data_IF_187418725407
#
_entry.id   IF_187418725407
#
_cell.length_a   1.000
_cell.length_b   1.000
_cell.length_c   1.000
_cell.angle_alpha   90.00
_cell.angle_beta   90.00
_cell.angle_gamma   90.00
#
_symmetry.space_group_name_H-M   'P 1'
#
loop_
_entity.id
_entity.type
_entity.pdbx_description
1 polymer ?
#
# COMPACT_ATOMS: atom_id res chain seq x y z
N UNK A 1 25.51 -18.88 -16.85
CA UNK A 1 25.96 -17.54 -18.14
C UNK A 1 26.69 -16.65 -17.69
N UNK A 2 27.66 -16.86 -18.12
CA UNK A 2 28.79 -15.93 -17.46
C UNK A 2 29.28 -14.32 -18.04
N UNK A 3 29.68 -13.23 -17.36
CA UNK A 3 30.04 -12.47 -18.27
C UNK A 3 30.67 -11.09 -17.32
N UNK A 4 32.11 -11.70 -16.69
CA UNK A 4 32.71 -10.80 -16.02
C UNK A 4 33.92 -10.31 -17.77
N UNK A 5 34.67 -9.09 -18.08
CA UNK A 5 35.83 -8.76 -18.49
C UNK A 5 35.27 -7.37 -18.72
N UNK A 6 35.37 -6.08 -18.18
CA UNK A 6 36.15 -5.00 -17.23
C UNK A 6 36.50 -4.04 -19.25
N UNK A 7 37.89 -2.62 -18.47
CA UNK A 7 37.99 -2.41 -17.52
C UNK A 7 37.57 -1.03 -17.17
N UNK A 8 38.27 -0.37 -15.92
CA UNK A 8 38.20 0.75 -14.94
C UNK A 8 38.93 1.68 -15.74
N UNK A 9 38.71 2.73 -16.05
CA UNK A 9 39.02 4.43 -15.71
C UNK A 9 38.46 6.00 -16.42
N UNK A 10 37.78 6.24 -15.93
CA UNK A 10 38.35 7.52 -15.87
C UNK A 10 37.37 8.56 -15.02
N UNK A 11 37.98 8.99 -14.06
CA UNK A 11 38.04 10.48 -12.94
C UNK A 11 36.71 11.22 -13.95
N UNK A 12 35.34 11.21 -13.92
CA UNK A 12 34.74 12.32 -14.07
C UNK A 12 35.43 14.07 -13.61
N UNK A 13 35.71 14.61 -14.63
CA UNK A 13 35.91 15.80 -14.18
C UNK A 13 34.90 17.17 -13.54
N UNK A 14 36.19 17.74 -12.81
CA UNK A 14 35.85 18.70 -11.95
C UNK A 14 35.74 19.54 -13.19
N UNK A 15 34.83 19.77 -13.45
CA UNK A 15 33.83 21.33 -14.45
C UNK A 15 33.50 21.87 -13.17
N UNK A 16 35.01 22.79 -13.29
CA UNK A 16 35.11 24.23 -12.20
C UNK A 16 34.06 24.73 -13.46
N UNK A 17 33.22 25.41 -13.31
CA UNK A 17 32.45 26.40 -14.27
C UNK A 17 33.35 27.63 -13.56
N UNK A 18 34.30 27.74 -14.20
CA UNK A 18 35.55 29.22 -14.70
C UNK A 18 33.84 30.17 -14.87
N UNK A 19 33.16 30.87 -13.67
CA UNK A 19 32.63 31.62 -13.87
C UNK A 19 33.38 33.25 -14.36
N UNK A 20 33.54 33.23 -15.44
CA UNK A 20 33.99 34.37 -16.91
C UNK A 20 32.78 34.75 -17.50
N UNK A 21 32.31 35.75 -17.06
CA UNK A 21 31.25 36.31 -18.10
C UNK A 21 29.73 35.36 -18.22
N UNK A 22 29.23 35.51 -16.79
CA UNK A 22 27.50 34.91 -16.80
C UNK A 22 27.09 36.54 -16.51
N UNK A 23 27.04 37.60 -17.29
CA UNK A 23 25.82 38.48 -16.77
C UNK A 23 25.03 38.50 -15.60
N UNK A 24 25.05 39.54 -15.08
CA UNK A 24 24.81 40.19 -13.49
C UNK A 24 23.21 39.10 -13.45
N UNK A 25 22.20 39.59 -14.16
CA UNK A 25 20.67 39.27 -13.90
C UNK A 25 20.65 37.41 -13.84
N UNK A 26 21.63 36.68 -14.22
CA UNK A 26 21.20 35.45 -13.88
C UNK A 26 21.88 35.13 -12.57
N UNK A 27 22.56 35.53 -11.93
CA UNK A 27 23.23 35.52 -10.88
C UNK A 27 22.27 35.79 -9.52
N UNK A 28 21.56 36.95 -10.00
CA UNK A 28 20.65 37.71 -8.71
C UNK A 28 18.97 36.65 -8.87
N UNK A 29 18.67 35.92 -10.22
CA UNK A 29 17.62 35.21 -10.25
C UNK A 29 18.35 34.12 -9.91
N UNK A 30 19.19 33.35 -9.36
CA UNK A 30 19.48 32.13 -8.90
C UNK A 30 19.70 32.42 -7.41
N UNK A 31 19.97 33.40 -6.80
CA UNK A 31 19.98 33.82 -5.30
C UNK A 31 18.68 33.46 -5.05
N UNK A 32 18.10 34.76 -5.53
CA UNK A 32 16.48 35.24 -5.37
C UNK A 32 15.74 33.95 -5.10
N UNK A 33 15.69 32.51 -5.89
CA UNK A 33 15.25 31.71 -6.70
C UNK A 33 15.73 30.78 -4.97
N UNK A 34 17.35 30.94 -4.72
CA UNK A 34 17.58 30.03 -3.61
C UNK A 34 17.36 30.60 -2.16
N UNK A 35 17.16 31.83 -2.08
CA UNK A 35 16.43 32.44 -0.63
C UNK A 35 15.33 32.29 -0.21
N UNK A 36 14.03 31.91 -1.81
CA UNK A 36 12.93 31.49 -1.70
C UNK A 36 12.79 30.20 -0.91
N UNK A 37 13.32 28.69 -1.80
CA UNK A 37 13.45 27.96 -1.27
C UNK A 37 13.76 27.55 0.24
N UNK A 38 14.71 28.28 0.98
CA UNK A 38 15.67 28.70 2.24
C UNK A 38 14.59 28.67 3.17
N UNK A 39 13.56 29.68 2.45
CA UNK A 39 12.30 30.16 3.97
C UNK A 39 11.29 29.04 3.69
N UNK A 40 10.77 28.54 2.34
CA UNK A 40 9.95 27.67 2.12
C UNK A 40 10.42 26.10 2.88
N UNK A 41 11.47 26.13 3.52
CA UNK A 41 11.99 24.91 4.21
C UNK A 41 12.32 25.03 5.65
N UNK A 42 11.79 26.04 5.96
CA UNK A 42 11.73 26.94 7.84
C UNK A 42 10.20 26.95 8.06
N UNK A 43 9.05 26.86 6.84
CA UNK A 43 7.96 26.79 7.08
C UNK A 43 7.27 25.42 7.32
N UNK A 44 6.17 26.21 8.73
CA UNK A 44 5.51 24.44 8.81
C UNK A 44 4.79 23.82 7.78
N UNK A 45 4.07 22.88 8.53
CA UNK A 45 3.15 21.93 7.28
C UNK A 45 2.10 23.05 6.90
N UNK A 46 1.43 23.16 8.06
CA UNK A 46 0.21 24.19 7.48
C UNK A 46 0.38 25.25 6.84
N UNK A 47 1.61 26.05 6.97
CA UNK A 47 1.74 27.31 6.49
C UNK A 47 1.96 27.20 4.84
N UNK A 48 3.31 26.10 4.26
CA UNK A 48 3.06 25.41 3.59
C UNK A 48 1.83 25.14 2.52
N UNK A 49 1.05 24.01 3.27
CA UNK A 49 -0.08 23.97 2.77
C UNK A 49 -1.18 25.21 2.57
N UNK A 50 -1.06 26.32 3.10
CA UNK A 50 -1.85 27.42 2.65
C UNK A 50 -1.61 28.16 1.38
N UNK A 51 0.16 28.14 1.52
CA UNK A 51 0.46 28.92 0.13
C UNK A 51 0.25 28.43 -1.13
N UNK A 52 0.14 27.02 -1.09
CA UNK A 52 0.07 25.79 -2.05
C UNK A 52 -1.53 25.87 -2.76
N UNK A 53 -2.38 26.05 -1.41
CA UNK A 53 -4.04 26.54 -1.73
C UNK A 53 -3.81 27.61 -2.87
N UNK A 54 -3.59 28.94 -1.93
CA UNK A 54 -3.80 30.15 -2.27
C UNK A 54 -3.09 30.14 -3.59
N UNK A 55 -1.83 29.91 -4.24
CA UNK A 55 -1.07 29.83 -5.44
C UNK A 55 -2.42 28.95 -6.29
N UNK A 56 -3.08 27.98 -5.91
CA UNK A 56 -3.58 26.88 -7.11
C UNK A 56 -4.94 28.25 -7.40
N UNK A 57 -5.29 28.48 -6.56
CA UNK A 57 -6.72 28.86 -6.49
C UNK A 57 -6.83 30.74 -7.23
N UNK A 58 -5.54 30.97 -7.38
CA UNK A 58 -5.12 31.89 -8.29
C UNK A 58 -4.53 31.66 -9.99
N UNK A 59 -4.63 30.24 -9.95
CA UNK A 59 -4.38 29.90 -11.35
C UNK A 59 -5.09 29.38 -12.21
N UNK A 60 -5.27 29.56 -13.62
CA UNK A 60 -6.20 29.32 -14.61
C UNK A 60 -6.76 27.72 -14.56
N UNK A 61 -7.20 27.45 -15.33
CA UNK A 61 -7.51 25.63 -15.05
C UNK A 61 -6.62 25.36 -16.22
N UNK A 62 -5.61 26.01 -16.84
CA UNK A 62 -4.80 25.39 -18.04
C UNK A 62 -3.47 24.95 -16.71
N UNK A 63 -3.10 26.33 -16.37
CA UNK A 63 -2.11 26.09 -15.52
C UNK A 63 -2.00 25.18 -14.24
N UNK A 64 -3.70 25.08 -13.46
CA UNK A 64 -3.94 24.07 -13.02
C UNK A 64 -3.62 22.41 -13.53
N UNK A 65 -4.20 22.36 -14.37
CA UNK A 65 -3.92 20.91 -15.40
C UNK A 65 -2.56 20.80 -15.01
N UNK A 66 -1.38 21.89 -15.83
CA UNK A 66 -0.51 21.93 -15.61
C UNK A 66 0.40 21.11 -14.37
N UNK A 67 0.03 21.85 -13.07
CA UNK A 67 0.37 21.58 -11.99
C UNK A 67 -0.31 20.10 -11.40
N UNK A 68 -1.08 19.58 -11.72
CA UNK A 68 -1.62 18.15 -11.74
C UNK A 68 -0.67 17.38 -12.22
N UNK A 69 0.07 17.35 -13.48
CA UNK A 69 0.74 16.62 -14.40
C UNK A 69 1.99 16.20 -13.48
N UNK A 70 2.58 18.25 -13.27
CA UNK A 70 3.78 17.80 -12.72
C UNK A 70 3.79 17.32 -11.04
N UNK A 71 2.83 17.03 -10.95
CA UNK A 71 3.04 16.64 -9.58
C UNK A 71 2.42 15.03 -9.28
N UNK A 72 1.78 14.77 -10.27
CA UNK A 72 2.00 12.93 -10.56
C UNK A 72 2.92 12.64 -10.83
N UNK A 73 3.78 12.85 -11.92
CA UNK A 73 5.40 12.88 -12.50
C UNK A 73 6.05 13.06 -11.27
N UNK A 74 6.21 13.16 -9.89
CA UNK A 74 6.81 13.45 -8.74
C UNK A 74 6.50 12.51 -7.42
N UNK A 75 5.45 12.34 -7.39
CA UNK A 75 4.59 10.84 -6.90
C UNK A 75 4.75 9.91 -7.25
N UNK A 76 5.95 9.12 -6.66
CA UNK A 76 5.97 8.03 -6.71
C UNK A 76 4.88 6.76 -7.36
N UNK A 77 4.74 6.27 -8.39
CA UNK A 77 3.78 5.41 -8.82
C UNK A 77 3.26 4.22 -8.09
N UNK A 78 4.61 3.64 -6.92
CA UNK A 78 4.02 2.59 -5.75
C UNK A 78 3.15 3.36 -4.43
N UNK A 79 3.12 4.57 -4.84
CA UNK A 79 2.33 5.39 -3.42
C UNK A 79 1.31 5.21 -4.23
N UNK A 80 0.66 5.38 -5.14
CA UNK A 80 -0.82 5.62 -5.30
C UNK A 80 -1.79 4.33 -5.40
N UNK A 81 -2.73 5.02 -4.41
CA UNK A 81 -3.83 3.70 -4.31
C UNK A 81 -4.37 3.04 -5.59
N UNK A 82 -4.13 1.89 -6.24
CA UNK A 82 -4.84 1.15 -7.48
C UNK A 82 -5.58 1.34 -7.42
N UNK A 83 -7.18 0.96 -5.85
CA UNK A 83 -7.93 0.76 -6.14
C UNK A 83 -8.83 1.97 -6.47
N UNK A 84 -8.56 3.36 -6.44
CA UNK A 84 -9.05 4.62 -7.00
C UNK A 84 -8.95 4.76 -8.60
N UNK A 85 -8.04 3.71 -9.61
CA UNK A 85 -7.30 3.93 -10.37
C UNK A 85 -7.96 2.81 -11.70
N UNK A 86 -8.47 1.43 -11.09
CA UNK A 86 -8.83 0.41 -11.05
C UNK A 86 -10.44 0.47 -10.96
N UNK A 87 -10.90 -0.16 -12.06
CA UNK A 87 -12.50 -0.39 -11.64
C UNK A 87 -12.59 -1.67 -10.90
N UNK A 88 -13.79 -1.76 -9.88
CA UNK A 88 -14.02 -2.11 -8.74
C UNK A 88 -13.91 -4.14 -8.91
N UNK A 89 -14.23 -4.66 -9.73
CA UNK A 89 -13.89 -5.66 -10.35
C UNK A 89 -12.71 -6.78 -10.38
N UNK A 90 -11.39 -5.47 -10.78
CA UNK A 90 -10.31 -5.79 -10.88
C UNK A 90 -9.68 -5.55 -9.83
N UNK A 91 -9.82 -4.60 -9.11
CA UNK A 91 -9.61 -4.31 -7.55
C UNK A 91 -9.94 -5.53 -6.38
N UNK A 92 -11.14 -6.14 -6.93
CA UNK A 92 -11.77 -7.50 -5.95
C UNK A 92 -10.35 -9.14 -6.46
N UNK A 93 -10.75 -8.64 -7.91
CA UNK A 93 -9.50 -9.90 -8.71
C UNK A 93 -8.16 -9.78 -7.70
N UNK A 94 -7.70 -8.79 -7.78
CA UNK A 94 -6.19 -8.20 -7.22
C UNK A 94 -6.24 -8.84 -5.74
N UNK A 95 -7.28 -8.58 -4.82
CA UNK A 95 -7.35 -9.15 -3.18
C UNK A 95 -8.04 -10.45 -3.31
N UNK A 96 -8.53 -11.00 -4.22
CA UNK A 96 -8.81 -12.18 -3.73
C UNK A 96 -7.23 -13.12 -4.26
N UNK A 97 -6.34 -12.89 -4.10
CA UNK A 97 -5.05 -13.46 -4.15
C UNK A 97 -4.58 -13.46 -3.01
N UNK A 98 -4.67 -12.58 -1.96
CA UNK A 98 -4.43 -12.45 -0.76
C UNK A 98 -4.66 -13.25 0.25
N UNK A 99 -4.07 -13.91 1.18
CA UNK A 99 -5.05 -14.34 2.36
C UNK A 99 -5.17 -13.66 3.31
N UNK A 100 -6.24 -14.37 4.36
CA UNK A 100 -7.28 -13.79 4.81
C UNK A 100 -6.38 -12.77 6.29
N UNK A 101 -5.35 -12.73 6.01
CA UNK A 101 -4.54 -11.76 7.15
C UNK A 101 -3.98 -10.85 6.59
N UNK A 102 -3.85 -10.75 5.16
CA UNK A 102 -3.04 -9.49 4.24
C UNK A 102 -4.21 -8.56 4.29
N UNK A 103 -5.52 -9.44 4.24
CA UNK A 103 -6.86 -8.58 3.70
C UNK A 103 -7.23 -7.72 5.03
N UNK A 104 -6.99 -8.67 6.26
CA UNK A 104 -6.78 -7.37 7.29
C UNK A 104 -6.16 -6.61 7.16
N UNK A 105 -5.29 -6.89 7.20
CA UNK A 105 -3.89 -5.48 6.97
C UNK A 105 -4.16 -4.22 6.15
N UNK A 106 -5.00 -4.85 4.87
CA UNK A 106 -4.85 -3.98 3.54
C UNK A 106 -6.75 -3.07 4.69
N UNK A 107 -7.37 -3.76 4.64
CA UNK A 107 -8.78 -3.45 5.69
C UNK A 107 -8.23 -2.06 6.58
N UNK A 108 -7.21 -2.04 6.87
CA UNK A 108 -6.51 -0.57 7.39
C UNK A 108 -6.03 0.36 6.62
N UNK A 109 -5.65 0.25 5.67
CA UNK A 109 -4.89 1.25 4.75
C UNK A 109 -6.09 2.58 4.75
N UNK A 110 -7.47 1.82 4.23
CA UNK A 110 -8.28 3.35 4.04
C UNK A 110 -9.45 2.58 4.30
N UNK A 111 -10.57 3.76 4.45
CA UNK A 111 -12.10 2.94 4.38
C UNK A 111 -12.45 2.83 3.07
N UNK A 112 -12.00 2.87 1.77
CA UNK A 112 -12.27 2.70 0.89
C UNK A 112 -11.98 1.01 0.81
N UNK A 113 -10.47 0.82 1.21
CA UNK A 113 -9.76 -0.59 1.01
C UNK A 113 -10.45 -1.68 2.36
N UNK A 114 -10.93 -1.07 3.18
CA UNK A 114 -12.04 -1.40 3.92
C UNK A 114 -13.34 -1.86 3.53
N UNK A 115 -13.55 -1.02 3.17
CA UNK A 115 -15.31 -1.32 1.97
C UNK A 115 -15.11 -2.43 0.90
N UNK A 116 -13.55 -2.45 0.20
CA UNK A 116 -13.14 -3.39 -0.68
C UNK A 116 -13.04 -4.95 -0.28
N UNK A 117 -11.84 -5.28 0.65
CA UNK A 117 -11.81 -6.05 1.55
C UNK A 117 -12.75 -7.22 2.46
N UNK A 118 -13.47 -6.11 2.79
CA UNK A 118 -14.97 -6.57 3.21
C UNK A 118 -15.76 -7.36 2.89
N UNK A 119 -15.84 -7.23 1.51
CA UNK A 119 -17.18 -7.76 0.28
C UNK A 119 -17.20 -9.36 0.26
N UNK A 120 -18.50 -9.75 0.56
CA UNK A 120 -18.79 -10.82 0.35
C UNK A 120 -18.39 -11.60 -0.86
N UNK A 121 -18.00 -11.38 -1.92
CA UNK A 121 -17.36 -11.67 -3.09
C UNK A 121 -16.15 -12.23 -3.35
N UNK A 122 -14.92 -11.77 -1.79
CA UNK A 122 -14.10 -11.56 -1.57
C UNK A 122 -14.09 -13.36 -0.57
N UNK A 123 -14.79 -13.00 0.31
CA UNK A 123 -15.19 -14.20 1.30
C UNK A 123 -15.31 -15.43 0.92
N UNK A 124 -16.80 -15.49 0.19
CA UNK A 124 -17.40 -16.24 -0.48
C UNK A 124 -16.46 -17.22 -1.33
N UNK A 125 -15.62 -16.70 -2.06
CA UNK A 125 -14.39 -17.25 -3.21
C UNK A 125 -13.73 -18.19 -1.71
N UNK A 126 -12.96 -17.50 -0.72
CA UNK A 126 -12.40 -18.43 0.47
C UNK A 126 -12.91 -19.40 1.02
N UNK A 127 -14.56 -18.90 1.43
CA UNK A 127 -15.08 -20.45 1.79
C UNK A 127 -15.59 -21.15 1.13
N UNK A 128 -15.40 -21.32 -0.23
CA UNK A 128 -16.09 -22.32 -1.03
C UNK A 128 -14.62 -22.82 -1.46
N UNK A 129 -13.45 -22.24 -1.31
CA UNK A 129 -12.29 -23.31 -1.51
C UNK A 129 -11.52 -24.11 -0.39
N UNK A 130 -12.45 -23.59 0.56
CA UNK A 130 -12.24 -24.93 1.31
C UNK A 130 -13.75 -25.60 2.08
N UNK A 131 -14.35 -25.87 0.65
CA UNK A 131 -16.19 -26.17 0.94
C UNK A 131 -16.80 -26.09 2.10
N UNK A 132 -16.40 -24.66 2.46
CA UNK A 132 -17.60 -23.91 3.37
C UNK A 132 -18.41 -23.78 2.54
N UNK A 133 -19.88 -24.26 2.61
CA UNK A 133 -21.56 -23.69 2.35
C UNK A 133 -22.19 -23.16 3.67
N UNK A 134 -23.08 -21.98 3.08
CA UNK A 134 -23.60 -21.77 4.26
C UNK A 134 -25.33 -22.15 3.94
N UNK A 135 -25.87 -22.79 4.65
CA UNK A 135 -27.03 -23.29 4.38
C UNK A 135 -28.23 -22.57 4.19
N UNK A 136 -28.23 -21.21 4.07
CA UNK A 136 -29.23 -19.95 3.61
C UNK A 136 -28.49 -19.37 2.79
N UNK A 137 -28.71 -18.86 1.35
CA UNK A 137 -28.79 -18.17 0.59
C UNK A 137 -28.52 -16.96 1.28
N UNK A 138 -27.62 -15.87 1.45
CA UNK A 138 -28.06 -14.73 1.83
C UNK A 138 -28.53 -13.40 0.65
N UNK A 139 -29.29 -12.67 1.31
CA UNK A 139 -30.01 -11.97 0.08
C UNK A 139 -29.42 -10.88 -0.03
N UNK A 140 -29.22 -10.19 -1.54
CA UNK A 140 -28.08 -8.64 -1.77
C UNK A 140 -28.36 -8.23 -0.80
N UNK A 141 -29.01 -7.75 0.13
CA UNK A 141 -28.82 -6.43 1.15
C UNK A 141 -27.79 -6.72 2.33
N UNK A 142 -28.15 -8.07 2.87
CA UNK A 142 -27.28 -8.93 3.59
C UNK A 142 -25.44 -8.54 3.08
N UNK A 143 -24.71 -8.01 4.02
CA UNK A 143 -23.49 -7.56 3.84
C UNK A 143 -22.10 -8.31 4.91
N UNK A 144 -21.46 -8.95 4.53
CA UNK A 144 -20.25 -9.54 5.50
C UNK A 144 -20.86 -10.86 5.59
N UNK A 145 -21.92 -11.61 5.28
CA UNK A 145 -22.16 -12.89 5.75
C UNK A 145 -20.96 -13.75 5.13
N UNK A 146 -20.59 -13.61 4.72
CA UNK A 146 -19.24 -15.22 3.96
C UNK A 146 -18.55 -14.30 5.23
N UNK A 147 -18.02 -13.51 4.99
CA UNK A 147 -16.79 -12.82 5.77
C UNK A 147 -16.89 -13.72 7.95
N UNK A 148 -18.51 -13.21 8.38
CA UNK A 148 -18.62 -14.22 9.49
C UNK A 148 -18.55 -15.32 9.69
N UNK A 149 -19.28 -15.81 8.46
CA UNK A 149 -18.89 -17.50 8.06
C UNK A 149 -17.72 -17.79 8.51
N UNK A 150 -16.46 -17.11 7.81
CA UNK A 150 -15.50 -17.53 7.46
C UNK A 150 -14.66 -17.58 9.04
N UNK A 151 -15.13 -16.43 9.60
CA UNK A 151 -14.69 -16.49 10.99
C UNK A 151 -15.38 -17.36 11.91
N UNK A 152 -16.11 -17.79 11.52
CA UNK A 152 -17.07 -18.61 12.78
C UNK A 152 -15.92 -20.23 12.07
N UNK A 153 -16.00 -20.54 11.04
CA UNK A 153 -15.38 -21.62 10.75
C UNK A 153 -14.07 -21.74 10.60
N UNK A 154 -13.00 -20.68 11.19
CA UNK A 154 -11.74 -21.09 11.03
C UNK A 154 -11.88 -20.76 12.76
N UNK A 155 -12.54 -20.14 13.67
CA UNK A 155 -12.75 -20.76 14.96
C UNK A 155 -13.01 -22.32 15.36
N UNK A 156 -13.75 -22.38 14.23
CA UNK A 156 -14.21 -24.02 14.95
C UNK A 156 -13.31 -25.44 14.81
N UNK A 157 -12.55 -24.55 13.74
CA UNK A 157 -11.15 -25.31 13.31
C UNK A 157 -10.01 -25.52 14.20
N UNK A 158 -9.76 -24.22 14.79
CA UNK A 158 -8.87 -24.04 16.02
C UNK A 158 -9.51 -24.80 17.65
N UNK A 159 -10.54 -25.04 17.47
CA UNK A 159 -11.33 -25.65 18.36
C UNK A 159 -10.50 -27.28 18.28
N UNK A 160 -10.89 -27.71 17.26
CA UNK A 160 -10.66 -28.90 17.13
C UNK A 160 -9.50 -29.70 17.33
N UNK A 161 -8.41 -28.83 17.19
CA UNK A 161 -6.79 -29.05 17.61
C UNK A 161 -6.80 -30.67 18.65
N UNK A 162 -6.28 -31.61 17.71
CA UNK A 162 -6.60 -32.81 18.84
C UNK A 162 -6.08 -32.52 20.14
N UNK A 163 -6.75 -32.95 21.69
CA UNK A 163 -6.04 -33.02 22.31
C UNK A 163 -4.71 -33.91 22.29
N UNK A 164 -4.14 -34.14 22.00
CA UNK A 164 -2.93 -34.96 22.46
C UNK A 164 -3.14 -35.51 23.76
N UNK A 165 -3.35 -36.58 23.71
CA UNK A 165 -3.40 -36.92 25.35
C UNK A 165 -2.20 -37.99 25.23
N UNK A 166 -1.32 -37.37 24.41
CA UNK A 166 0.11 -37.64 25.28
C UNK A 166 0.84 -38.12 26.34
N UNK A 167 0.17 -38.96 27.30
CA UNK A 167 0.59 -39.04 28.58
C UNK A 167 -0.14 -39.43 29.82
N UNK A 168 -1.33 -40.18 29.57
CA UNK A 168 -2.11 -41.28 30.06
C UNK A 168 -1.74 -42.61 29.88
N UNK A 169 -1.57 -43.06 28.27
CA UNK A 169 -1.20 -44.50 28.14
C UNK A 169 -0.18 -45.46 28.54
N UNK A 170 0.88 -44.52 28.47
CA UNK A 170 2.19 -45.09 29.15
C UNK A 170 2.79 -45.51 30.35
N UNK A 171 1.95 -44.86 31.48
CA UNK A 171 1.95 -45.22 32.94
C UNK A 171 1.40 -46.33 32.76
N UNK A 172 0.23 -47.21 32.16
CA UNK A 172 -0.77 -48.11 32.79
C UNK A 172 0.42 -49.60 31.87
N UNK A 173 1.29 -49.44 31.45
CA UNK A 173 1.63 -50.12 30.63
C UNK A 173 3.25 -50.90 31.31
N UNK A 174 3.90 -49.75 31.96
CA UNK A 174 4.86 -49.75 33.14
C UNK A 174 4.11 -50.33 34.62
N UNK A 175 2.98 -50.02 35.41
CA UNK A 175 2.23 -50.66 36.09
C UNK A 175 2.40 -52.18 36.27
N UNK A 176 2.42 -52.94 35.03
CA UNK A 176 1.24 -54.15 34.72
C UNK A 176 2.79 -55.37 34.76
N UNK A 177 3.98 -54.70 34.70
CA UNK A 177 5.12 -55.69 34.74
C UNK A 177 5.52 -55.20 35.73
N UNK A 178 5.21 -55.13 37.15
CA UNK A 178 5.83 -55.44 38.47
C UNK A 178 5.16 -56.70 38.74
#
# INVERSE_FOLDING_TARGET
YDYDQLPNFSVTPSFEVKCTSMSTPALLGLTRTNLRKNRFDKWTDTQRRRILTVLLEHCSLSQQKFCCRKLQQKIPAEALDFTTKLPKVLSLYIFSFLDSRSLCHCSQVSWHWKKLTELDQLWMLKCLWFNWYINVSPTPYEQGVWKKHYIQMVKELHVTKPKVNLGKEATKLLTSAT
#
